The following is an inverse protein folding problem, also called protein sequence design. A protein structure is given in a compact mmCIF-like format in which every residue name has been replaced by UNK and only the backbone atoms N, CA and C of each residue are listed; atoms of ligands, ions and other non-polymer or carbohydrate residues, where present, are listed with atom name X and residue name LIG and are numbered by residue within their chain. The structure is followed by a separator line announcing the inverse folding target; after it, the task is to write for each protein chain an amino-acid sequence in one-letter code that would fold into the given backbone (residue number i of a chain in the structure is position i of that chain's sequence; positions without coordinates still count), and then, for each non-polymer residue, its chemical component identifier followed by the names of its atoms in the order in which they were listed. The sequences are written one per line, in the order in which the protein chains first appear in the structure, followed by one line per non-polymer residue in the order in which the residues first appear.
data_IF_212088934285
#
_entry.id   IF_212088934285
#
_cell.length_a   1.000
_cell.length_b   1.000
_cell.length_c   1.000
_cell.angle_alpha   90.00
_cell.angle_beta   90.00
_cell.angle_gamma   90.00
#
_symmetry.space_group_name_H-M   'P 1'
#
loop_
_entity.id
_entity.type
_entity.pdbx_description
1 polymer ?
#
# COMPACT_ATOMS: atom_id res chain seq x y z
N UNK A 1 -1.93 11.90 -33.12
CA UNK A 1 -1.93 12.06 -31.90
C UNK A 1 -3.03 11.38 -30.84
N UNK A 2 -2.16 10.30 -30.49
CA UNK A 2 -2.87 9.22 -29.55
C UNK A 2 -3.26 9.64 -28.45
N UNK A 3 -4.72 9.89 -28.13
CA UNK A 3 -5.56 10.01 -27.38
C UNK A 3 -5.93 8.99 -26.69
N UNK A 4 -4.74 8.77 -25.10
CA UNK A 4 -5.36 7.75 -24.07
C UNK A 4 -6.68 8.12 -23.05
N UNK A 5 -7.71 7.31 -23.36
CA UNK A 5 -8.70 7.42 -22.18
C UNK A 5 -8.40 7.03 -20.87
N UNK A 6 -9.31 7.38 -19.89
CA UNK A 6 -8.75 6.70 -18.41
C UNK A 6 -9.55 5.76 -18.74
N UNK A 7 -9.04 4.94 -17.74
CA UNK A 7 -8.58 3.15 -17.57
C UNK A 7 -8.19 2.18 -18.63
N UNK A 8 -7.78 2.99 -19.16
CA UNK A 8 -6.24 1.98 -20.29
C UNK A 8 -4.84 1.69 -19.14
N UNK A 9 -5.19 0.36 -19.65
CA UNK A 9 -3.68 -0.35 -19.25
C UNK A 9 -2.69 -0.33 -20.46
N UNK A 10 -1.48 -0.36 -20.00
CA UNK A 10 -0.62 -0.50 -21.55
C UNK A 10 0.80 -1.24 -20.31
N UNK A 11 0.90 -2.37 -21.27
CA UNK A 11 2.38 -2.98 -20.30
C UNK A 11 2.52 -4.27 -21.19
N UNK A 12 3.94 -4.91 -21.08
CA UNK A 12 4.21 -5.48 -21.85
C UNK A 12 4.46 -6.93 -21.18
N UNK A 13 3.20 -7.71 -21.03
CA UNK A 13 3.00 -8.93 -20.61
C UNK A 13 2.64 -10.17 -21.42
N UNK A 14 3.68 -11.38 -21.21
CA UNK A 14 3.65 -12.88 -21.49
C UNK A 14 1.61 -13.02 -21.82
N UNK A 15 1.24 -13.82 -22.84
CA UNK A 15 0.41 -13.79 -23.56
C UNK A 15 -1.00 -14.02 -22.57
N UNK A 16 -0.48 -15.35 -21.46
CA UNK A 16 -0.98 -15.89 -20.07
C UNK A 16 -1.62 -14.89 -19.24
N UNK A 17 -0.45 -13.86 -18.87
CA UNK A 17 -0.62 -13.13 -17.98
C UNK A 17 -1.46 -12.12 -18.59
N UNK A 18 -1.90 -11.44 -19.28
CA UNK A 18 -2.38 -10.74 -20.35
C UNK A 18 -4.24 -11.14 -20.63
N UNK A 19 -4.39 -12.52 -20.85
CA UNK A 19 -5.49 -13.06 -21.05
C UNK A 19 -6.07 -13.17 -19.54
N UNK A 20 -5.60 -13.33 -18.72
CA UNK A 20 -6.12 -13.30 -17.03
C UNK A 20 -6.75 -12.00 -16.36
N UNK A 21 -5.22 -11.34 -16.61
CA UNK A 21 -5.60 -9.51 -16.87
C UNK A 21 -7.33 -9.22 -17.08
N UNK A 22 -7.64 -9.71 -18.60
CA UNK A 22 -8.71 -9.13 -19.01
C UNK A 22 -10.07 -10.16 -19.01
N UNK A 23 -9.59 -11.11 -18.18
CA UNK A 23 -11.10 -11.46 -17.65
C UNK A 23 -10.95 -10.90 -16.23
N UNK A 24 -10.35 -10.75 -15.60
CA UNK A 24 -10.91 -10.34 -14.31
C UNK A 24 -10.99 -8.47 -14.50
N UNK A 25 -10.49 -7.67 -15.42
CA UNK A 25 -11.01 -6.53 -15.51
C UNK A 25 -12.79 -6.36 -16.08
N UNK A 26 -12.86 -7.53 -17.08
CA UNK A 26 -13.83 -7.66 -17.79
C UNK A 26 -14.68 -7.94 -16.44
N UNK A 27 -14.89 -9.03 -15.35
CA UNK A 27 -15.47 -9.20 -14.47
C UNK A 27 -15.57 -8.23 -13.34
N UNK A 28 -14.94 -7.04 -13.17
CA UNK A 28 -14.90 -6.08 -12.05
C UNK A 28 -15.21 -4.49 -12.89
N UNK A 29 -15.29 -4.78 -13.70
CA UNK A 29 -16.02 -3.31 -14.68
C UNK A 29 -17.00 -2.96 -15.11
N UNK A 30 -17.99 -3.73 -14.34
CA UNK A 30 -19.57 -3.69 -14.23
C UNK A 30 -19.92 -3.21 -15.50
N UNK A 31 -20.80 -1.82 -15.74
CA UNK A 31 -20.82 -1.08 -16.29
C UNK A 31 -20.24 0.01 -17.43
N UNK A 32 -18.81 0.26 -16.68
CA UNK A 32 -17.95 0.59 -17.05
C UNK A 32 -17.23 0.34 -18.44
N UNK A 33 -16.89 1.58 -19.23
CA UNK A 33 -16.09 0.91 -20.65
C UNK A 33 -14.18 0.65 -20.18
N UNK A 34 -13.81 -0.53 -20.43
CA UNK A 34 -12.53 -0.71 -20.38
C UNK A 34 -12.28 -0.90 -21.75
N UNK A 35 -10.53 -0.61 -21.76
CA UNK A 35 -9.44 -0.63 -23.03
C UNK A 35 -8.45 -1.17 -22.49
N UNK A 36 -7.43 -2.18 -23.27
CA UNK A 36 -6.59 -2.36 -22.88
C UNK A 36 -5.73 -2.54 -24.40
N UNK A 37 -4.41 -2.02 -23.92
CA UNK A 37 -3.55 -2.46 -25.17
C UNK A 37 -2.63 -3.43 -24.54
N UNK A 38 -1.95 -4.14 -25.82
CA UNK A 38 -0.42 -4.55 -25.77
C UNK A 38 -0.21 -4.65 -26.60
N UNK A 39 1.22 -5.53 -26.66
CA UNK A 39 2.14 -5.64 -27.48
C UNK A 39 1.84 -7.24 -27.81
N UNK A 40 1.79 -7.12 -29.37
CA UNK A 40 1.41 -8.02 -30.50
C UNK A 40 2.73 -8.16 -31.48
N UNK A 41 2.45 -9.60 -32.13
CA UNK A 41 3.50 -10.02 -33.23
C UNK A 41 2.61 -9.71 -34.54
N UNK A 42 1.84 -8.15 -34.51
CA UNK A 42 1.89 -7.55 -36.06
C UNK A 42 2.08 -6.50 -36.35
N UNK A 43 2.13 -5.97 -37.78
CA UNK A 43 2.84 -4.93 -38.27
C UNK A 43 2.92 -3.26 -37.36
N UNK A 44 2.09 -3.22 -36.45
CA UNK A 44 2.17 -2.27 -35.68
C UNK A 44 2.55 -2.62 -34.21
N UNK A 45 3.04 -3.64 -33.87
CA UNK A 45 3.81 -3.82 -32.44
C UNK A 45 2.97 -4.08 -31.34
N UNK A 46 1.36 -3.71 -31.52
CA UNK A 46 0.92 -3.60 -30.22
C UNK A 46 -0.66 -3.95 -31.48
N UNK A 47 -1.48 -4.59 -30.00
CA UNK A 47 -2.91 -4.88 -30.12
C UNK A 47 -3.94 -4.07 -29.08
N UNK A 48 -5.03 -4.53 -29.40
CA UNK A 48 -6.18 -3.81 -28.08
C UNK A 48 -7.58 -5.09 -28.17
N UNK A 49 -8.34 -4.83 -26.56
CA UNK A 49 -9.52 -5.72 -26.52
C UNK A 49 -10.06 -4.44 -25.76
N UNK A 50 -11.79 -4.44 -26.38
CA UNK A 50 -12.41 -3.60 -25.48
C UNK A 50 -13.73 -4.13 -24.90
N UNK A 51 -14.40 -3.92 -23.75
CA UNK A 51 -15.81 -3.86 -23.25
C UNK A 51 -16.62 -3.09 -22.79
N UNK A 52 -17.54 -2.70 -22.95
CA UNK A 52 -18.56 -1.86 -23.06
C UNK A 52 -17.89 -0.39 -23.61
N UNK A 53 -17.28 -0.45 -24.38
CA UNK A 53 -16.88 0.79 -25.03
C UNK A 53 -17.87 0.79 -25.98
N UNK A 54 -18.14 3.04 -26.17
CA UNK A 54 -18.64 3.41 -27.35
C UNK A 54 -18.02 2.82 -28.78
N UNK A 55 -16.76 2.39 -28.87
CA UNK A 55 -15.55 1.97 -29.46
C UNK A 55 -15.45 0.71 -30.44
N UNK A 56 -15.22 0.22 -31.02
CA UNK A 56 -15.14 -1.42 -31.68
C UNK A 56 -13.72 -1.27 -32.47
N UNK A 57 -13.14 -2.18 -32.10
CA UNK A 57 -12.09 -2.74 -32.91
C UNK A 57 -12.28 -3.15 -34.06
N UNK A 58 -11.82 -3.03 -35.59
CA UNK A 58 -12.06 -2.98 -36.66
C UNK A 58 -10.81 -3.40 -37.34
N UNK A 59 -10.49 -4.90 -37.68
CA UNK A 59 -9.06 -5.10 -38.54
C UNK A 59 -9.43 -5.15 -39.80
N UNK A 60 -8.37 -3.95 -40.14
CA UNK A 60 -8.65 -3.55 -41.95
C UNK A 60 -7.38 -3.96 -42.52
N UNK A 61 -6.73 -5.45 -43.53
CA UNK A 61 -5.36 -5.09 -43.95
C UNK A 61 -4.52 -5.55 -42.73
N UNK A 62 -5.40 -6.53 -42.16
CA UNK A 62 -4.32 -7.02 -40.66
C UNK A 62 -3.69 -5.80 -39.35
N UNK A 63 -4.51 -4.57 -39.70
CA UNK A 63 -3.88 -3.33 -38.64
C UNK A 63 -5.34 -3.15 -37.81
N UNK A 64 -5.20 -3.46 -36.47
CA UNK A 64 -6.26 -3.02 -35.51
C UNK A 64 -6.56 -1.72 -35.26
N UNK A 65 -7.84 -0.61 -36.18
CA UNK A 65 -8.42 0.44 -36.30
C UNK A 65 -8.81 0.35 -34.60
N UNK A 66 -9.46 1.60 -33.89
CA UNK A 66 -10.65 2.00 -33.34
C UNK A 66 -11.48 2.42 -34.10
N UNK A 67 -12.57 2.57 -34.44
CA UNK A 67 -13.92 2.83 -34.77
C UNK A 67 -14.50 3.61 -33.74
N UNK A 68 -14.57 5.31 -34.21
CA UNK A 68 -15.36 6.16 -33.22
C UNK A 68 -16.79 6.39 -33.84
N UNK A 69 -18.68 6.59 -33.38
CA UNK A 69 -19.02 6.24 -33.85
C UNK A 69 -19.13 8.23 -33.65
N UNK A 70 -20.35 8.66 -35.04
CA UNK A 70 -19.69 10.25 -35.09
C UNK A 70 -21.67 10.28 -34.60
N UNK A 71 -21.25 11.36 -33.32
CA UNK A 71 -22.27 11.90 -32.69
C UNK A 71 -23.51 12.34 -33.78
N UNK A 72 -24.74 11.64 -32.86
CA UNK A 72 -25.93 11.77 -33.54
C UNK A 72 -26.13 13.48 -33.04
N UNK A 73 -26.74 14.33 -33.79
CA UNK A 73 -26.92 15.65 -33.52
C UNK A 73 -28.83 15.48 -32.96
N UNK A 74 -29.07 15.65 -31.72
CA UNK A 74 -30.40 15.64 -31.25
C UNK A 74 -30.99 17.21 -31.38
N UNK A 75 -32.01 16.84 -31.73
CA UNK A 75 -32.61 18.20 -31.98
C UNK A 75 -33.80 18.32 -30.94
N UNK A 76 -33.84 19.37 -30.17
CA UNK A 76 -35.03 19.48 -29.28
C UNK A 76 -36.00 19.80 -29.57
N UNK A 77 -36.84 19.42 -28.71
CA UNK A 77 -38.45 19.79 -29.12
C UNK A 77 -38.72 20.46 -27.48
N UNK A 78 -38.77 21.52 -27.24
CA UNK A 78 -39.54 22.17 -26.42
C UNK A 78 -40.40 23.25 -26.46
N UNK A 79 -41.59 23.04 -26.99
CA UNK A 79 -42.91 23.81 -26.68
C UNK A 79 -44.22 23.52 -26.93
N UNK A 80 -44.31 23.21 -25.32
CA UNK A 80 -45.87 22.77 -25.07
C UNK A 80 -46.56 24.35 -24.97
N UNK A 81 -47.84 23.74 -25.87
CA UNK A 81 -48.68 24.50 -26.23
C UNK A 81 -50.17 24.20 -26.55
N UNK A 82 -50.72 24.06 -25.57
CA UNK A 82 -52.27 23.85 -25.40
C UNK A 82 -52.83 22.60 -25.62
N UNK A 83 -54.06 22.32 -24.97
CA UNK A 83 -55.34 21.21 -24.97
C UNK A 83 -56.19 21.04 -26.21
N UNK A 84 -56.35 19.49 -26.41
CA UNK A 84 -57.26 19.12 -27.30
C UNK A 84 -57.32 17.70 -27.13
N UNK A 85 -58.26 16.93 -26.67
CA UNK A 85 -59.03 15.93 -26.62
C UNK A 85 -59.14 15.18 -27.71
N UNK A 86 -59.47 13.30 -28.12
CA UNK A 86 -59.21 12.67 -28.77
C UNK A 86 -58.72 10.99 -28.72
N UNK A 87 -59.72 10.29 -28.76
CA UNK A 87 -59.78 8.97 -28.66
C UNK A 87 -59.17 7.72 -29.58
N UNK A 88 -59.06 6.64 -29.39
CA UNK A 88 -59.11 5.78 -30.38
C UNK A 88 -58.22 5.13 -30.88
N UNK A 89 -57.61 4.01 -30.53
CA UNK A 89 -56.61 2.84 -31.48
C UNK A 89 -55.70 2.04 -31.43
N UNK A 90 -55.71 1.18 -30.92
CA UNK A 90 -55.21 -0.46 -30.62
C UNK A 90 -53.91 -0.99 -31.27
N UNK A 91 -53.15 -1.31 -30.86
CA UNK A 91 -52.69 -2.70 -31.44
C UNK A 91 -51.21 -2.56 -30.88
N UNK A 92 -50.48 -3.54 -30.42
CA UNK A 92 -48.78 -4.49 -30.42
C UNK A 92 -47.77 -3.86 -29.96
N UNK A 93 -47.33 -4.44 -29.13
CA UNK A 93 -46.04 -5.05 -29.02
C UNK A 93 -44.42 -4.21 -28.94
N UNK A 94 -44.29 -3.42 -27.98
CA UNK A 94 -42.63 -3.37 -28.00
C UNK A 94 -42.14 -3.68 -26.51
N UNK A 95 -40.65 -4.09 -26.92
CA UNK A 95 -39.55 -4.74 -26.07
C UNK A 95 -39.12 -3.52 -25.19
N UNK A 96 -38.05 -4.08 -24.36
CA UNK A 96 -37.28 -3.48 -23.07
C UNK A 96 -36.81 -2.29 -23.11
N UNK A 97 -37.25 -1.37 -22.44
CA UNK A 97 -36.73 -0.43 -22.08
C UNK A 97 -35.01 0.46 -21.90
N UNK A 98 -35.25 0.73 -22.93
CA UNK A 98 -33.66 1.50 -22.85
C UNK A 98 -33.92 2.84 -22.28
N UNK A 99 -33.10 2.82 -21.10
CA UNK A 99 -32.96 3.92 -19.85
C UNK A 99 -32.07 4.99 -20.48
N UNK A 100 -32.21 6.53 -20.02
CA UNK A 100 -31.19 7.25 -20.77
C UNK A 100 -29.93 7.79 -19.97
N UNK A 101 -28.96 7.98 -20.59
CA UNK A 101 -27.56 7.82 -20.10
C UNK A 101 -27.88 9.41 -20.00
N UNK A 102 -27.74 9.98 -18.93
CA UNK A 102 -27.07 11.83 -18.84
C UNK A 102 -25.31 11.46 -18.47
N UNK A 103 -25.21 12.39 -19.03
CA UNK A 103 -23.55 12.63 -18.63
C UNK A 103 -23.33 13.84 -17.84
N UNK A 104 -23.02 13.50 -16.57
CA UNK A 104 -22.60 14.05 -15.26
C UNK A 104 -21.50 14.06 -14.61
N UNK A 105 -20.37 14.35 -14.72
CA UNK A 105 -19.15 14.53 -13.78
C UNK A 105 -19.51 14.43 -12.50
N UNK A 106 -19.32 13.68 -11.56
CA UNK A 106 -19.74 13.75 -10.36
C UNK A 106 -17.86 13.56 -9.61
N UNK A 107 -18.29 15.03 -8.77
CA UNK A 107 -17.64 15.30 -7.48
C UNK A 107 -16.46 14.33 -6.79
N UNK A 108 -15.41 14.83 -6.80
CA UNK A 108 -13.88 14.65 -5.73
C UNK A 108 -13.76 15.94 -5.63
N UNK A 109 -14.88 16.33 -4.66
CA UNK A 109 -13.88 17.41 -3.81
C UNK A 109 -15.04 17.94 -2.68
N UNK A 110 -14.92 17.49 -1.28
CA UNK A 110 -15.45 17.89 0.16
C UNK A 110 -14.85 16.86 1.15
N UNK A 111 -13.93 17.21 1.79
CA UNK A 111 -14.82 17.76 3.17
C UNK A 111 -13.70 18.63 4.01
N UNK A 112 -14.13 19.50 4.67
CA UNK A 112 -13.08 20.21 5.06
C UNK A 112 -14.07 20.28 6.87
N UNK A 113 -13.52 20.58 7.77
CA UNK A 113 -14.12 21.10 9.33
C UNK A 113 -14.62 19.61 10.25
N UNK A 114 -13.59 19.96 11.52
CA UNK A 114 -14.22 19.88 12.65
C UNK A 114 -13.66 20.44 14.05
N UNK A 115 -13.32 21.04 14.34
CA UNK A 115 -12.54 21.60 15.61
C UNK A 115 -13.92 22.31 16.73
N UNK A 116 -13.51 22.50 17.69
CA UNK A 116 -14.33 22.47 19.39
C UNK A 116 -13.92 20.90 19.70
N UNK A 117 -13.35 20.80 20.59
CA UNK A 117 -14.03 21.17 22.57
C UNK A 117 -12.55 21.29 23.00
N UNK A 118 -12.62 21.82 24.11
CA UNK A 118 -12.72 22.61 25.14
C UNK A 118 -11.83 22.31 26.26
N UNK A 119 -10.83 22.84 26.84
CA UNK A 119 -10.64 23.19 27.85
C UNK A 119 -10.69 21.85 29.46
N UNK A 120 -9.04 21.01 29.82
CA UNK A 120 -8.94 21.00 30.98
C UNK A 120 -7.56 20.71 31.26
N UNK A 121 -6.30 21.75 32.37
CA UNK A 121 -4.88 20.84 32.12
C UNK A 121 -4.82 20.05 33.97
N UNK A 122 -4.31 19.03 34.08
CA UNK A 122 -3.83 19.40 35.18
C UNK A 122 -2.26 18.67 35.37
N UNK A 123 -1.57 19.01 36.44
CA UNK A 123 -0.47 19.26 36.70
C UNK A 123 0.88 18.09 36.43
N UNK A 124 2.11 18.49 36.89
CA UNK A 124 3.35 17.76 36.53
C UNK A 124 3.56 16.85 37.81
N UNK A 125 4.10 15.54 37.63
CA UNK A 125 5.61 15.40 38.16
C UNK A 125 6.62 14.56 37.39
N UNK A 126 7.99 14.52 37.91
CA UNK A 126 9.12 13.85 37.20
C UNK A 126 8.88 12.09 36.68
N UNK A 127 9.55 11.70 36.05
CA UNK A 127 10.60 11.42 35.61
C UNK A 127 11.64 10.38 36.16
N UNK A 128 11.95 9.43 35.36
CA UNK A 128 13.19 8.79 35.09
C UNK A 128 13.31 7.68 34.31
N UNK A 129 13.24 7.16 33.20
CA UNK A 129 13.13 5.51 32.52
C UNK A 129 15.08 5.39 31.80
N UNK A 130 15.69 4.05 32.47
CA UNK A 130 16.76 4.42 31.56
C UNK A 130 16.45 3.49 29.89
N UNK A 131 17.63 3.23 29.31
CA UNK A 131 17.77 3.04 28.14
C UNK A 131 18.59 1.62 28.19
N UNK A 132 17.56 0.29 27.42
CA UNK A 132 18.34 -1.17 27.83
C UNK A 132 18.28 -1.77 26.31
N UNK A 133 19.42 -2.09 26.14
CA UNK A 133 19.62 -2.59 24.66
C UNK A 133 19.73 -4.44 25.25
N UNK A 134 18.05 -4.67 24.94
CA UNK A 134 17.77 -5.99 25.20
C UNK A 134 18.19 -7.01 24.70
N UNK A 135 18.92 -7.82 24.92
CA UNK A 135 19.11 -9.11 24.69
C UNK A 135 17.74 -9.66 24.76
N UNK A 136 17.40 -10.39 24.51
CA UNK A 136 16.04 -11.51 24.48
C UNK A 136 16.42 -12.68 23.52
N UNK A 137 16.55 -14.32 24.30
CA UNK A 137 16.38 -15.50 23.71
C UNK A 137 14.84 -15.72 24.16
N UNK A 138 14.06 -14.89 24.62
CA UNK A 138 12.73 -15.62 25.32
C UNK A 138 11.34 -14.84 24.36
N UNK A 139 11.58 -14.19 23.66
CA UNK A 139 10.25 -14.14 22.65
C UNK A 139 10.07 -14.08 21.31
N UNK A 140 9.91 -15.71 21.13
CA UNK A 140 8.73 -15.74 20.21
C UNK A 140 8.85 -17.32 19.74
N UNK A 141 7.68 -18.24 20.45
CA UNK A 141 7.35 -19.52 20.03
C UNK A 141 6.51 -19.44 18.54
N UNK A 142 7.75 -19.71 17.66
CA UNK A 142 7.02 -19.86 16.15
C UNK A 142 6.52 -21.62 16.35
N UNK A 143 5.65 -21.16 14.94
CA UNK A 143 4.88 -22.46 14.83
C UNK A 143 5.69 -23.86 15.10
N UNK A 144 6.60 -24.10 14.68
CA UNK A 144 7.66 -25.34 15.62
C UNK A 144 8.17 -25.12 16.87
N UNK A 145 8.40 -24.10 17.45
CA UNK A 145 9.05 -24.12 18.35
C UNK A 145 9.96 -23.67 18.55
N UNK A 146 10.95 -23.29 16.97
CA UNK A 146 12.04 -22.71 17.03
C UNK A 146 12.19 -21.48 17.07
N UNK A 147 13.51 -20.82 17.53
CA UNK A 147 13.40 -19.13 17.66
C UNK A 147 13.80 -18.78 16.83
N UNK A 148 13.84 -16.98 16.51
CA UNK A 148 13.70 -16.49 15.42
C UNK A 148 15.46 -16.84 14.52
N UNK A 149 16.52 -17.30 15.80
CA UNK A 149 18.03 -17.17 14.97
C UNK A 149 17.73 -18.20 14.52
N UNK A 150 17.39 -19.49 15.13
CA UNK A 150 17.42 -20.43 14.45
C UNK A 150 17.03 -20.98 12.76
N UNK A 151 15.74 -20.15 13.04
CA UNK A 151 14.97 -19.85 11.45
C UNK A 151 16.02 -19.22 10.34
N UNK A 152 16.35 -17.91 10.98
CA UNK A 152 17.45 -16.95 9.89
C UNK A 152 18.63 -18.01 9.98
N UNK A 153 19.19 -18.21 11.21
CA UNK A 153 20.63 -19.38 10.76
C UNK A 153 20.27 -20.07 9.90
N UNK A 154 19.25 -21.37 9.30
CA UNK A 154 18.74 -22.27 8.47
C UNK A 154 19.02 -21.45 6.90
N UNK A 155 18.31 -20.28 6.87
CA UNK A 155 17.69 -19.63 5.30
C UNK A 155 18.82 -18.79 4.87
N UNK A 156 18.79 -17.79 5.96
CA UNK A 156 19.77 -17.09 5.35
C UNK A 156 21.53 -16.49 5.60
N UNK A 157 22.10 -16.62 4.64
CA UNK A 157 23.56 -16.45 4.53
C UNK A 157 24.12 -15.34 4.61
N UNK A 158 23.15 -14.09 4.63
CA UNK A 158 23.84 -12.52 4.17
C UNK A 158 23.33 -11.64 5.41
N UNK A 159 24.29 -10.67 6.08
CA UNK A 159 23.52 -10.01 7.30
C UNK A 159 22.93 -8.74 6.47
N UNK A 160 21.68 -8.35 7.27
CA UNK A 160 21.07 -7.43 7.06
C UNK A 160 20.64 -6.87 8.23
N UNK A 161 19.24 -5.71 8.16
CA UNK A 161 18.81 -5.57 9.17
C UNK A 161 17.35 -5.00 8.85
N UNK A 162 16.22 -6.23 9.47
CA UNK A 162 14.67 -5.65 8.97
C UNK A 162 14.07 -4.64 9.73
N UNK A 163 13.81 -3.55 9.65
CA UNK A 163 13.12 -2.19 10.11
C UNK A 163 11.60 -1.96 9.88
N UNK A 164 10.96 -1.42 10.52
CA UNK A 164 9.55 -1.32 10.85
C UNK A 164 9.53 -0.18 11.64
N UNK A 165 8.32 0.69 11.18
CA UNK A 165 8.21 1.88 12.23
C UNK A 165 6.60 1.67 12.19
N UNK A 166 5.89 2.95 13.37
CA UNK A 166 5.01 3.61 13.80
C UNK A 166 4.83 4.97 13.49
N UNK A 167 3.61 5.10 13.21
CA UNK A 167 3.86 7.03 12.78
C UNK A 167 2.06 7.05 13.13
N UNK A 168 2.11 8.39 13.35
CA UNK A 168 0.74 9.18 13.46
C UNK A 168 0.06 9.61 12.76
N UNK A 169 0.38 9.07 11.13
CA UNK A 169 -0.04 9.56 9.70
C UNK A 169 0.89 8.95 8.73
N UNK A 170 0.30 8.98 7.37
CA UNK A 170 0.76 8.75 6.08
C UNK A 170 1.97 9.43 5.66
N UNK A 171 1.84 11.06 5.81
CA UNK A 171 2.73 12.05 4.92
C UNK A 171 4.02 12.04 5.88
N UNK A 172 5.28 11.59 5.46
CA UNK A 172 6.40 12.06 5.85
C UNK A 172 6.80 13.74 5.59
N UNK A 173 7.65 14.12 6.80
CA UNK A 173 7.71 15.69 6.93
C UNK A 173 6.70 16.22 7.79
N UNK A 174 5.26 15.74 7.76
CA UNK A 174 4.01 16.54 8.17
C UNK A 174 3.76 15.71 9.48
N UNK A 175 4.02 14.30 9.11
CA UNK A 175 3.46 13.08 10.81
C UNK A 175 4.74 12.99 11.07
N UNK A 176 4.76 12.42 12.54
CA UNK A 176 5.79 12.05 13.03
C UNK A 176 5.90 10.65 13.54
N UNK A 177 7.12 10.19 13.79
CA UNK A 177 7.27 8.68 13.73
C UNK A 177 7.17 8.43 15.75
N UNK A 178 6.48 7.67 15.95
CA UNK A 178 5.81 7.04 17.44
C UNK A 178 7.24 5.89 17.60
N UNK A 179 7.17 5.56 17.11
CA UNK A 179 7.98 3.94 17.27
C UNK A 179 9.03 3.45 16.37
N UNK A 180 10.17 3.04 16.94
CA UNK A 180 11.14 2.39 15.65
C UNK A 180 10.92 1.08 16.19
N UNK A 181 11.35 0.08 15.29
CA UNK A 181 11.73 -1.56 15.34
C UNK A 181 12.76 -1.61 14.47
N UNK A 182 13.60 -2.73 14.93
CA UNK A 182 14.96 -3.12 13.87
C UNK A 182 15.32 -4.38 14.67
N UNK A 183 15.16 -5.56 13.24
CA UNK A 183 15.90 -7.05 14.32
C UNK A 183 16.97 -6.72 13.11
N UNK A 184 18.52 -7.38 13.72
CA UNK A 184 20.12 -7.29 12.75
C UNK A 184 20.38 -8.91 12.92
N UNK A 185 20.36 -9.62 11.71
CA UNK A 185 20.62 -10.45 11.52
C UNK A 185 22.49 -10.52 10.99
N UNK A 186 23.31 -11.19 11.88
CA UNK A 186 24.80 -10.58 11.97
C UNK A 186 25.19 -11.75 12.50
N UNK A 187 26.17 -12.05 11.96
CA UNK A 187 27.47 -12.93 12.61
C UNK A 187 26.65 -14.18 13.46
N UNK A 188 25.30 -14.73 12.75
CA UNK A 188 24.88 -15.88 13.49
C UNK A 188 23.95 -15.16 14.87
N UNK A 189 23.63 -14.50 14.75
CA UNK A 189 23.09 -13.87 15.95
C UNK A 189 21.67 -13.00 15.40
N UNK A 190 20.87 -12.94 16.51
CA UNK A 190 20.06 -12.28 16.20
C UNK A 190 20.09 -10.55 17.78
N UNK A 191 19.74 -9.53 16.82
CA UNK A 191 20.01 -8.51 17.71
C UNK A 191 19.03 -7.71 17.61
N UNK A 192 18.67 -7.05 18.57
CA UNK A 192 17.00 -5.90 18.48
C UNK A 192 17.14 -4.75 19.12
N UNK A 193 16.89 -3.90 18.00
CA UNK A 193 16.65 -2.25 18.37
C UNK A 193 15.05 -1.89 18.53
N UNK A 194 14.41 -1.58 19.41
CA UNK A 194 13.36 -0.87 19.82
C UNK A 194 13.78 0.45 20.75
N UNK A 195 12.86 1.75 19.99
CA UNK A 195 12.04 2.62 21.08
C UNK A 195 10.76 3.35 20.77
N UNK A 196 10.20 4.57 21.72
CA UNK A 196 9.31 4.81 21.45
C UNK A 196 9.95 6.30 21.38
N UNK A 197 9.49 7.16 20.59
CA UNK A 197 9.38 8.16 20.18
C UNK A 197 9.38 9.71 20.88
N UNK A 198 9.36 10.27 21.50
CA UNK A 198 8.91 11.11 22.75
C UNK A 198 8.48 12.34 21.53
N UNK A 199 6.54 13.11 22.03
CA UNK A 199 6.35 13.89 21.64
C UNK A 199 6.80 15.35 22.35
N UNK A 200 6.25 16.08 21.44
CA UNK A 200 6.64 17.82 22.17
C UNK A 200 5.43 17.68 23.25
N UNK A 201 5.57 18.75 24.32
CA UNK A 201 4.60 18.63 25.79
C UNK A 201 3.46 18.54 25.26
N UNK A 202 3.51 19.25 24.32
CA UNK A 202 1.67 19.79 23.74
C UNK A 202 1.02 18.85 22.66
N UNK A 203 2.08 17.81 22.16
CA UNK A 203 1.92 17.05 21.30
C UNK A 203 0.85 16.09 21.91
N UNK A 204 -0.43 15.72 21.53
CA UNK A 204 -0.96 14.24 20.94
C UNK A 204 -1.27 13.12 19.95
N UNK A 205 -0.95 12.34 20.41
CA UNK A 205 -1.08 10.58 19.36
C UNK A 205 -2.83 10.77 18.91
N UNK A 206 -2.46 11.09 17.44
CA UNK A 206 -4.09 10.56 16.51
C UNK A 206 -4.79 9.43 17.41
N UNK A 207 -5.96 9.54 17.34
CA UNK A 207 -7.24 8.81 17.81
C UNK A 207 -6.81 7.66 16.55
N UNK A 208 -6.91 7.80 16.07
CA UNK A 208 -6.99 6.60 14.47
C UNK A 208 -5.32 5.67 14.74
N UNK A 209 -4.47 6.36 14.48
CA UNK A 209 -2.67 5.93 15.09
C UNK A 209 -3.11 5.69 16.51
N UNK A 210 -3.66 5.72 17.27
CA UNK A 210 -3.25 4.96 19.21
C UNK A 210 -4.46 3.24 18.34
N UNK A 211 -5.57 4.28 17.82
CA UNK A 211 -6.66 2.75 17.62
C UNK A 211 -5.87 1.37 17.06
N UNK A 212 -4.64 1.59 15.94
CA UNK A 212 -4.06 1.01 15.29
C UNK A 212 -3.18 0.14 16.30
N UNK A 213 -1.99 1.17 16.60
CA UNK A 213 -1.15 0.55 16.98
C UNK A 213 -0.77 0.64 18.48
N UNK A 214 -1.88 0.57 19.47
CA UNK A 214 -1.86 0.68 21.02
C UNK A 214 -1.16 1.75 21.34
N UNK A 215 -0.30 2.51 20.65
CA UNK A 215 0.50 3.58 20.85
C UNK A 215 -0.29 4.70 21.61
N UNK A 216 0.04 5.36 23.07
CA UNK A 216 -0.55 6.20 23.49
C UNK A 216 0.12 7.84 23.81
N UNK A 217 -0.41 8.85 23.57
CA UNK A 217 0.76 9.65 24.10
C UNK A 217 0.86 9.87 25.16
N UNK A 218 0.85 9.12 26.58
CA UNK A 218 1.14 8.87 28.02
C UNK A 218 2.32 7.62 28.07
N UNK A 219 2.46 7.13 26.96
CA UNK A 219 3.64 5.91 26.67
C UNK A 219 4.66 6.90 25.66
N UNK A 220 4.56 8.02 25.47
CA UNK A 220 5.32 8.29 24.73
C UNK A 220 6.08 9.15 25.31
N UNK A 221 5.37 10.09 26.35
CA UNK A 221 5.61 10.92 27.49
C UNK A 221 6.46 10.21 28.44
N UNK A 222 5.85 9.23 29.21
CA UNK A 222 6.62 8.19 29.95
C UNK A 222 8.16 7.23 29.52
N UNK A 223 7.94 7.06 28.28
CA UNK A 223 8.98 5.82 28.01
C UNK A 223 9.87 6.40 26.39
N UNK A 224 8.93 7.17 25.94
CA UNK A 224 9.45 8.18 24.67
C UNK A 224 11.38 8.39 25.05
N UNK A 225 12.43 8.27 24.17
CA UNK A 225 13.46 8.82 24.20
C UNK A 225 13.31 10.06 22.81
N UNK A 226 14.51 11.17 22.80
CA UNK A 226 14.08 11.98 21.94
C UNK A 226 14.63 11.75 20.71
N UNK A 227 14.12 11.90 19.63
CA UNK A 227 13.77 11.82 17.86
C UNK A 227 15.66 11.82 17.88
N UNK A 228 16.37 12.82 18.26
CA UNK A 228 17.66 12.30 17.72
C UNK A 228 18.40 11.25 18.25
N UNK A 229 18.03 11.05 19.31
CA UNK A 229 18.95 9.86 19.98
C UNK A 229 17.80 8.38 19.40
N UNK A 230 17.23 8.65 19.27
CA UNK A 230 16.22 7.65 18.63
C UNK A 230 16.76 7.04 17.15
N UNK A 231 17.19 8.16 16.46
CA UNK A 231 17.33 8.10 15.26
C UNK A 231 19.37 7.85 15.13
N UNK A 232 20.28 8.58 16.12
CA UNK A 232 21.60 7.91 16.24
C UNK A 232 21.42 6.63 16.74
N UNK A 233 21.01 6.26 17.81
CA UNK A 233 21.29 4.67 18.15
C UNK A 233 20.64 3.94 17.11
N UNK A 234 19.44 4.38 16.47
CA UNK A 234 19.34 3.27 15.03
C UNK A 234 20.19 3.15 14.31
N UNK A 235 20.74 4.30 13.43
CA UNK A 235 21.69 4.61 12.36
C UNK A 235 23.09 4.01 13.00
N UNK A 236 23.51 3.48 14.22
CA UNK A 236 24.52 3.07 14.84
C UNK A 236 24.09 1.48 15.11
N UNK A 237 22.62 1.41 15.40
CA UNK A 237 22.14 -0.07 15.16
C UNK A 237 22.57 -0.79 13.45
N UNK A 238 22.26 0.26 12.52
CA UNK A 238 22.10 -0.31 11.47
C UNK A 238 23.42 -0.38 11.10
N UNK A 239 24.71 0.33 10.96
CA UNK A 239 25.42 0.55 10.57
C UNK A 239 25.58 0.43 9.02
N UNK A 240 26.77 -0.75 8.10
CA UNK A 240 26.57 -0.24 6.58
C UNK A 240 25.85 -1.33 6.07
N UNK A 241 24.84 -2.26 6.83
CA UNK A 241 24.40 -3.41 6.78
C UNK A 241 23.24 -3.25 5.69
N UNK A 242 22.46 -3.56 4.86
CA UNK A 242 21.37 -4.01 4.14
C UNK A 242 20.14 -3.65 5.27
N UNK A 243 19.00 -2.35 4.42
CA UNK A 243 17.97 -2.70 5.09
C UNK A 243 16.51 -3.27 4.37
N UNK A 244 15.72 -4.03 5.33
CA UNK A 244 15.26 -4.83 4.64
C UNK A 244 13.77 -4.16 5.36
N UNK A 245 12.75 -4.49 4.68
CA UNK A 245 11.36 -4.36 4.93
C UNK A 245 10.17 -4.53 4.05
N UNK A 246 8.70 -4.43 4.78
CA UNK A 246 7.57 -4.67 3.79
C UNK A 246 7.05 -3.49 3.08
N UNK A 247 6.91 -3.32 2.29
CA UNK A 247 6.46 -1.55 1.50
C UNK A 247 7.55 -0.59 2.23
N UNK A 248 8.99 -0.82 2.42
CA UNK A 248 10.32 -0.62 3.12
C UNK A 248 9.91 1.32 2.36
N UNK A 249 9.76 1.76 1.40
CA UNK A 249 9.79 2.82 0.76
C UNK A 249 8.69 3.74 1.44
N UNK A 250 7.71 3.57 2.61
CA UNK A 250 7.09 4.13 3.39
C UNK A 250 8.17 4.69 4.71
N UNK A 251 8.71 3.60 5.16
CA UNK A 251 9.30 3.52 6.45
C UNK A 251 10.81 4.40 6.14
N UNK A 252 11.45 4.55 5.10
CA UNK A 252 12.40 4.69 4.35
C UNK A 252 12.16 6.88 4.41
N UNK A 253 10.96 6.60 3.81
CA UNK A 253 10.63 7.99 3.66
C UNK A 253 10.59 9.06 4.68
N UNK A 254 9.84 8.36 6.03
CA UNK A 254 9.96 8.95 7.18
C UNK A 254 11.03 9.07 7.76
N UNK A 255 11.81 8.07 7.68
CA UNK A 255 13.51 8.18 8.18
C UNK A 255 14.00 8.91 7.23
N UNK A 256 14.22 9.58 6.27
CA UNK A 256 15.13 10.11 5.66
C UNK A 256 14.59 11.79 5.96
N UNK A 257 13.16 12.13 6.38
CA UNK A 257 12.82 13.43 6.38
C UNK A 257 13.05 13.56 7.83
N UNK A 258 13.03 12.74 8.97
CA UNK A 258 13.52 13.38 10.03
C UNK A 258 15.53 12.90 10.22
N UNK A 259 15.68 12.12 9.73
CA UNK A 259 17.83 12.31 9.74
C UNK A 259 17.28 13.15 8.76
N UNK A 260 17.05 14.01 7.87
CA UNK A 260 17.23 15.45 7.79
C UNK A 260 17.03 16.89 8.55
N UNK A 261 15.89 16.28 9.47
CA UNK A 261 15.80 17.03 10.35
C UNK A 261 16.59 17.35 11.37
N UNK A 262 16.87 15.97 12.15
CA UNK A 262 18.09 15.64 13.37
C UNK A 262 19.51 15.46 13.47
N UNK A 263 19.68 15.34 11.96
CA UNK A 263 21.37 15.17 11.20
C UNK A 263 21.83 15.17 10.34
N UNK A 264 22.80 15.68 9.72
CA UNK A 264 23.02 16.13 8.32
C UNK A 264 22.64 15.08 7.38
N UNK A 265 22.79 14.30 7.40
CA UNK A 265 22.87 12.96 6.12
C UNK A 265 22.08 11.96 6.94
N UNK A 266 21.36 11.45 5.55
CA UNK A 266 20.48 10.59 5.41
C UNK A 266 21.23 9.20 5.12
N UNK A 267 20.56 8.16 5.61
CA UNK A 267 20.77 6.31 5.59
C UNK A 267 21.15 6.36 4.08
N UNK A 268 22.71 5.91 3.85
CA UNK A 268 22.88 5.89 2.35
C UNK A 268 22.80 4.21 2.40
N UNK A 269 22.59 2.95 3.13
CA UNK A 269 22.05 1.64 3.10
C UNK A 269 21.40 1.33 1.76
N UNK A 270 22.00 0.00 1.09
CA UNK A 270 21.13 -0.90 0.32
C UNK A 270 19.64 -1.11 0.76
N UNK A 271 18.70 -0.61 0.15
CA UNK A 271 17.42 -0.76 0.50
C UNK A 271 16.13 -1.79 -0.16
N UNK A 272 15.64 -3.00 0.96
CA UNK A 272 15.55 -4.05 -0.18
C UNK A 272 14.29 -3.71 0.32
N UNK A 273 12.99 -4.31 -0.95
CA UNK A 273 11.68 -4.43 0.07
C UNK A 273 11.32 -5.65 -0.12
N UNK A 274 10.63 -6.39 0.82
CA UNK A 274 10.04 -7.75 0.73
C UNK A 274 9.26 -8.17 0.02
N UNK A 275 7.85 -6.76 0.12
CA UNK A 275 7.03 -6.67 -0.43
C UNK A 275 7.36 -7.24 -2.77
N UNK A 276 8.09 -6.39 -2.94
CA UNK A 276 8.76 -7.25 -4.42
C UNK A 276 8.57 -8.66 -4.52
N UNK A 277 9.42 -9.40 -3.91
CA UNK A 277 9.54 -10.71 -3.79
C UNK A 277 8.43 -11.45 -3.55
N UNK A 278 7.08 -10.89 -2.56
CA UNK A 278 6.35 -11.56 -2.12
C UNK A 278 5.36 -11.25 -3.83
N UNK A 279 5.36 -10.21 -4.30
CA UNK A 279 4.38 -10.14 -6.13
C UNK A 279 5.54 -10.75 -6.38
N UNK A 280 6.22 -11.09 -6.64
CA UNK A 280 7.14 -12.21 -7.92
C UNK A 280 6.62 -13.80 -7.58
N UNK A 281 6.89 -14.17 -6.58
CA UNK A 281 6.24 -15.46 -6.03
C UNK A 281 4.71 -15.87 -5.96
N UNK A 282 4.17 -15.04 -5.36
CA UNK A 282 2.28 -15.13 -5.23
C UNK A 282 1.64 -13.88 -6.06
N UNK A 283 1.55 -13.91 -7.65
CA UNK A 283 1.27 -13.27 -8.51
C UNK A 283 -0.06 -12.47 -8.27
N UNK A 284 -0.94 -13.74 -7.42
CA UNK A 284 -2.29 -13.39 -7.79
C UNK A 284 -2.94 -13.85 -6.30
N UNK A 285 -2.32 -13.01 -5.59
CA UNK A 285 -3.22 -12.52 -4.04
C UNK A 285 -3.92 -11.43 -4.28
N UNK A 286 -5.15 -12.19 -2.83
CA UNK A 286 -6.24 -10.84 -2.96
C UNK A 286 -6.37 -9.55 -2.05
N UNK A 287 -4.95 -10.18 -1.26
CA UNK A 287 -4.81 -8.44 -0.74
C UNK A 287 -3.09 -8.87 -0.72
N UNK A 288 -2.35 -7.41 -1.06
CA UNK A 288 -1.14 -7.95 -0.45
C UNK A 288 -0.35 -6.73 1.05
N UNK A 289 -1.55 -6.67 2.23
CA UNK A 289 -1.10 -6.37 3.07
C UNK A 289 -0.47 -7.44 3.98
N UNK A 290 0.41 -6.87 5.04
CA UNK A 290 1.71 -8.10 5.46
C UNK A 290 0.75 -8.92 6.33
N UNK A 291 -0.46 -8.75 7.04
CA UNK A 291 -1.38 -9.17 7.47
C UNK A 291 -1.92 -10.96 6.93
N UNK A 292 -2.11 -10.55 5.59
CA UNK A 292 -2.62 -11.13 4.58
C UNK A 292 -1.54 -12.38 4.31
N UNK A 293 -0.65 -11.80 3.70
CA UNK A 293 0.45 -12.32 3.09
C UNK A 293 1.19 -13.29 4.18
N UNK A 294 1.36 -12.86 5.36
CA UNK A 294 1.99 -13.79 6.57
C UNK A 294 1.17 -15.07 6.62
N UNK A 295 -0.22 -15.18 6.66
CA UNK A 295 -0.85 -16.24 6.51
C UNK A 295 -0.86 -16.85 5.47
N UNK A 296 -1.05 -16.37 4.09
CA UNK A 296 -0.49 -17.35 3.14
C UNK A 296 0.92 -17.98 2.71
N UNK A 297 1.74 -17.42 3.67
CA UNK A 297 3.43 -18.05 4.22
C UNK A 297 2.91 -18.92 5.05
N UNK A 298 1.78 -19.49 5.73
CA UNK A 298 1.84 -20.40 6.80
C UNK A 298 2.33 -19.46 8.17
N UNK A 299 2.50 -18.60 8.23
CA UNK A 299 2.94 -17.41 9.80
C UNK A 299 0.99 -17.45 9.96
N UNK A 300 0.96 -17.98 11.42
CA UNK A 300 -0.44 -17.85 12.27
C UNK A 300 -0.29 -16.85 12.90
N UNK A 301 0.35 -15.83 13.10
CA UNK A 301 0.52 -14.58 13.78
C UNK A 301 -0.65 -13.38 13.76
N UNK A 302 -1.30 -12.47 14.60
CA UNK A 302 -1.78 -11.23 14.22
C UNK A 302 -0.90 -10.38 14.29
N UNK A 303 -0.87 -9.20 13.09
CA UNK A 303 0.28 -8.09 13.01
C UNK A 303 -0.43 -7.41 14.31
N UNK A 304 0.61 -7.31 15.65
CA UNK A 304 0.11 -6.57 16.03
C UNK A 304 -0.05 -4.88 16.46
N UNK A 305 0.90 -4.10 15.34
CA UNK A 305 0.91 -2.88 14.80
C UNK A 305 2.11 -1.90 16.24
N UNK A 306 3.05 -3.07 16.30
CA UNK A 306 4.72 -2.84 17.31
C UNK A 306 5.32 -3.08 15.91
N UNK A 307 6.52 -2.02 16.24
CA UNK A 307 7.69 -1.76 15.27
C UNK A 307 8.52 -2.69 15.56
N UNK A 308 9.22 -3.11 16.39
CA UNK A 308 9.62 -4.63 17.05
C UNK A 308 9.14 -5.70 16.48
N UNK A 309 8.04 -5.82 16.92
CA UNK A 309 7.18 -7.45 16.34
C UNK A 309 6.90 -7.51 15.02
N UNK A 310 6.44 -6.45 14.17
CA UNK A 310 6.33 -6.62 12.75
C UNK A 310 7.99 -6.67 12.09
N UNK A 311 8.43 -5.70 12.60
CA UNK A 311 10.10 -6.52 12.04
C UNK A 311 10.13 -7.47 12.11
N UNK A 312 9.94 -8.39 12.98
CA UNK A 312 10.28 -9.57 13.67
C UNK A 312 9.24 -10.50 12.47
N UNK A 313 8.34 -10.35 12.42
CA UNK A 313 7.34 -10.83 11.45
C UNK A 313 8.19 -10.74 10.10
N UNK A 314 8.40 -9.77 9.73
CA UNK A 314 9.12 -9.58 8.43
C UNK A 314 10.36 -10.32 7.92
N UNK A 315 11.06 -10.73 9.07
CA UNK A 315 12.19 -11.33 9.20
C UNK A 315 11.49 -12.81 8.98
N UNK A 316 11.05 -13.17 9.78
CA UNK A 316 10.37 -14.69 9.07
C UNK A 316 9.91 -14.79 7.93
N UNK A 317 8.68 -13.82 8.10
CA UNK A 317 8.17 -13.76 6.16
C UNK A 317 9.50 -13.95 5.28
N UNK A 318 10.77 -13.41 5.29
CA UNK A 318 12.13 -13.43 4.78
C UNK A 318 12.63 -14.83 4.50
N UNK A 319 12.54 -15.56 5.53
CA UNK A 319 12.71 -17.21 5.78
C UNK A 319 11.67 -17.86 4.59
N UNK A 320 10.88 -17.68 4.08
CA UNK A 320 9.64 -18.52 3.64
C UNK A 320 9.18 -18.04 2.47
N UNK A 321 9.95 -16.69 2.23
CA UNK A 321 10.09 -16.21 0.84
C UNK A 321 11.18 -16.42 -0.21
N UNK A 322 11.11 -17.27 -0.99
CA UNK A 322 12.07 -18.09 -1.92
C UNK A 322 13.40 -17.27 -2.41
N UNK A 323 12.14 -16.46 -3.39
CA UNK A 323 13.39 -15.29 -4.09
C UNK A 323 14.04 -14.78 -3.42
N UNK A 324 13.67 -14.37 -2.40
CA UNK A 324 14.71 -13.44 -1.20
C UNK A 324 15.43 -14.38 -0.61
N UNK A 325 15.58 -15.27 -0.40
CA UNK A 325 15.98 -16.60 0.54
C UNK A 325 17.41 -17.01 -0.94
N UNK A 326 17.10 -16.86 -2.16
CA UNK A 326 18.02 -16.76 -3.04
C UNK A 326 18.62 -15.08 -3.53
N UNK A 327 17.75 -14.27 -3.66
CA UNK A 327 18.88 -12.94 -3.87
C UNK A 327 19.59 -12.51 -2.70
N UNK A 328 19.37 -13.13 -1.35
CA UNK A 328 20.48 -12.71 -0.63
C UNK A 328 21.28 -13.91 -0.36
N UNK A 329 21.70 -15.09 -0.95
CA UNK A 329 23.01 -15.68 -1.11
C UNK A 329 23.85 -15.47 -2.18
#
# INVERSE_FOLDING_TARGET
MQEVSTGVYVGNFNSRVREQLWERITQSSGSGAVTMSFAAQNEIGYDFKLKNAQREVIYESGIPLVYIPSPVVCVSKDDAGDSGVGSVGDGGVAGDGAGAVCYGFSKAARFRKARQYSSKRPAKLNAKAKHELIQTDEVTKYTCGCSLRDVLSATLTNECVFVDIETDGLCAGQNRILELGAVKWCSGEVHEYHCLVAGSNDYVVPTDATTLTGITTQMLYEQGISEGEALGALRTFIGDLPIVGYNIAFDMNFLTAAYRGAHKDALTNKTIDLLRFVKQEKLFLKSYKLENVLGEYGIIEKLPHRALEDARLTALLATKVNKFVHFLK
#
